data_IF_867211905015
#
_entry.id   IF_867211905015
#
_cell.length_a   1.000
_cell.length_b   1.000
_cell.length_c   1.000
_cell.angle_alpha   90.00
_cell.angle_beta   90.00
_cell.angle_gamma   90.00
#
_symmetry.space_group_name_H-M   'P 1'
#
loop_
_entity.id
_entity.type
_entity.pdbx_description
1 polymer ?
#
# COMPACT_ATOMS: atom_id res chain seq x y z
N UNK A 1 -9.69 9.98 -17.17
CA UNK A 1 -9.72 10.94 -15.62
C UNK A 1 -8.82 12.19 -15.81
N UNK A 2 -9.05 12.79 -15.09
CA UNK A 2 -8.10 13.90 -14.64
C UNK A 2 -6.79 13.45 -13.95
N UNK A 3 -6.01 14.23 -13.34
CA UNK A 3 -5.29 14.16 -12.72
C UNK A 3 -5.43 14.28 -11.25
N UNK A 4 -6.79 15.32 -11.04
CA UNK A 4 -7.22 15.18 -9.58
C UNK A 4 -7.83 13.93 -8.99
N UNK A 5 -8.77 13.51 -10.02
CA UNK A 5 -9.42 12.14 -9.94
C UNK A 5 -8.01 11.06 -9.34
N UNK A 6 -7.26 11.25 -10.53
CA UNK A 6 -6.08 9.76 -10.71
C UNK A 6 -5.37 10.21 -8.96
N UNK A 7 -5.30 11.14 -8.37
CA UNK A 7 -4.80 11.55 -7.21
C UNK A 7 -5.60 10.75 -5.96
N UNK A 8 -7.07 11.13 -6.44
CA UNK A 8 -8.27 10.89 -4.87
C UNK A 8 -7.56 9.08 -5.34
N UNK A 9 -8.08 8.38 -6.66
CA UNK A 9 -8.31 6.94 -6.97
C UNK A 9 -6.93 6.56 -6.29
N UNK A 10 -5.65 7.21 -6.37
CA UNK A 10 -4.48 6.93 -5.84
C UNK A 10 -4.21 6.56 -4.17
N UNK A 11 -4.90 7.80 -3.97
CA UNK A 11 -4.81 7.81 -2.33
C UNK A 11 -5.99 6.57 -1.71
N UNK A 12 -6.81 6.23 -2.45
CA UNK A 12 -7.74 5.43 -2.42
C UNK A 12 -7.31 4.14 -2.07
N UNK A 13 -6.29 3.82 -3.01
CA UNK A 13 -5.79 2.33 -2.93
C UNK A 13 -4.61 2.18 -2.14
N UNK A 14 -3.81 3.46 -2.03
CA UNK A 14 -2.84 3.43 -0.54
C UNK A 14 -3.10 3.71 0.67
N UNK A 15 -4.49 3.52 1.01
CA UNK A 15 -5.30 3.45 1.99
C UNK A 15 -5.54 1.96 2.24
N UNK A 16 -6.05 1.71 1.14
CA UNK A 16 -6.60 0.08 1.08
C UNK A 16 -5.38 -1.05 1.56
N UNK A 17 -4.71 -0.92 0.93
CA UNK A 17 -3.44 -1.40 0.96
C UNK A 17 -2.45 -1.21 2.46
N UNK A 18 -2.71 -0.29 3.08
CA UNK A 18 -2.27 0.13 4.41
C UNK A 18 -3.52 -0.88 5.46
N UNK A 19 -4.77 -0.46 5.26
CA UNK A 19 -5.29 -1.22 6.11
C UNK A 19 -5.11 -2.57 5.92
N UNK A 20 -5.03 -3.22 4.52
CA UNK A 20 -4.68 -4.82 4.71
C UNK A 20 -3.28 -5.02 4.92
N UNK A 21 -2.67 -4.72 5.00
CA UNK A 21 -1.30 -4.54 5.78
C UNK A 21 -1.10 -4.92 7.34
N UNK A 22 -1.91 -3.44 7.53
CA UNK A 22 -2.59 -3.55 9.34
C UNK A 22 -3.27 -4.71 9.51
N UNK A 23 -4.01 -5.25 9.30
CA UNK A 23 -4.80 -6.20 9.68
C UNK A 23 -4.12 -7.22 9.54
N UNK A 24 -3.41 -7.50 8.33
CA UNK A 24 -2.41 -8.91 8.15
C UNK A 24 -1.23 -8.91 8.90
N UNK A 25 -0.70 -8.26 9.75
CA UNK A 25 0.31 -7.56 10.37
C UNK A 25 -0.11 -7.14 11.96
N UNK A 26 -1.53 -6.98 12.25
CA UNK A 26 -1.58 -7.16 13.91
C UNK A 26 -1.28 -5.69 14.24
N UNK A 27 -1.39 -4.99 12.99
CA UNK A 27 -0.49 -3.50 13.47
C UNK A 27 -2.19 -2.03 13.42
N UNK A 28 -1.90 -1.03 14.10
CA UNK A 28 -3.20 -0.25 13.78
C UNK A 28 -2.62 0.34 12.41
N UNK A 29 -4.43 0.98 11.74
CA UNK A 29 -4.60 1.36 10.22
C UNK A 29 -3.99 2.29 9.89
N UNK A 30 -3.30 3.65 10.65
CA UNK A 30 -3.18 4.96 10.46
C UNK A 30 -1.29 4.81 9.91
N UNK A 31 -1.21 4.15 9.16
CA UNK A 31 0.07 3.62 8.35
C UNK A 31 1.18 5.03 7.95
N UNK A 32 -0.03 5.83 7.17
CA UNK A 32 0.39 6.87 6.52
C UNK A 32 1.11 7.90 6.59
N UNK A 33 0.21 8.18 8.27
CA UNK A 33 1.26 9.35 8.40
C UNK A 33 1.91 9.42 9.98
N UNK A 34 2.22 8.25 9.90
CA UNK A 34 3.18 8.08 10.92
C UNK A 34 4.90 8.21 10.17
N UNK A 35 5.74 9.14 10.81
CA UNK A 35 7.26 8.95 10.26
C UNK A 35 8.07 8.42 11.43
N UNK A 36 7.72 8.15 12.78
CA UNK A 36 8.37 7.20 13.45
C UNK A 36 7.06 6.28 13.99
N UNK A 37 7.40 5.15 14.19
CA UNK A 37 6.91 3.87 14.77
C UNK A 37 7.85 3.13 15.07
N UNK A 38 7.10 2.06 15.98
CA UNK A 38 7.90 0.49 16.32
C UNK A 38 8.58 0.14 14.75
N UNK A 39 9.71 -0.93 15.00
CA UNK A 39 9.87 -1.87 13.90
C UNK A 39 8.76 -2.18 13.36
N UNK A 40 7.30 -3.27 13.83
CA UNK A 40 6.13 -3.47 13.14
C UNK A 40 5.61 -2.76 12.49
N UNK A 41 5.46 -1.45 12.98
CA UNK A 41 4.45 -0.28 11.93
C UNK A 41 5.31 -0.32 11.14
N UNK A 42 6.82 -0.02 11.17
CA UNK A 42 7.71 0.28 9.85
C UNK A 42 7.42 -0.29 9.06
N UNK A 43 7.73 -1.82 9.21
CA UNK A 43 7.32 -2.99 8.36
C UNK A 43 6.10 -3.44 7.31
N UNK A 44 4.51 -3.02 8.62
CA UNK A 44 3.48 -2.96 7.97
C UNK A 44 3.62 -1.67 6.82
N UNK A 45 4.15 -0.90 7.20
CA UNK A 45 4.36 0.54 6.13
C UNK A 45 4.88 0.43 5.03
N UNK A 46 6.05 -0.47 4.81
CA UNK A 46 6.72 -0.84 3.90
C UNK A 46 6.67 -2.30 2.90
N UNK A 47 5.29 -2.94 3.89
CA UNK A 47 4.78 -3.96 3.10
C UNK A 47 3.26 -2.85 2.46
N UNK A 48 3.02 -2.45 2.51
CA UNK A 48 1.38 -1.69 2.17
C UNK A 48 2.30 -0.73 0.54
N UNK A 49 3.56 0.11 0.91
CA UNK A 49 3.80 0.36 -0.42
C UNK A 49 4.57 -0.44 -1.45
N UNK A 50 4.54 -1.40 -0.63
CA UNK A 50 5.18 -2.74 -1.55
C UNK A 50 3.82 -3.39 -2.06
N UNK A 51 2.46 -3.24 -1.72
CA UNK A 51 1.51 -3.86 -2.19
C UNK A 51 0.81 -2.69 -3.01
N UNK A 52 1.02 -1.27 -2.84
CA UNK A 52 0.07 -0.26 -3.37
C UNK A 52 0.87 -0.79 -4.98
N UNK A 53 1.92 -0.71 -5.02
CA UNK A 53 3.14 -0.46 -6.20
C UNK A 53 2.64 -2.15 -7.02
N UNK A 54 2.67 -3.64 -6.63
CA UNK A 54 2.53 -4.71 -7.36
C UNK A 54 1.25 -4.81 -7.18
N UNK A 55 0.31 -4.47 -6.27
CA UNK A 55 -1.20 -5.06 -6.50
C UNK A 55 -1.88 -4.20 -7.68
N UNK A 56 -1.56 -2.64 -7.61
CA UNK A 56 -2.51 -1.91 -8.22
C UNK A 56 -1.70 -1.48 -9.47
N UNK A 57 -0.43 -1.74 -9.63
CA UNK A 57 0.27 -1.38 -10.79
C UNK A 57 0.73 0.16 -10.63
N UNK A 58 0.65 0.86 -9.65
CA UNK A 58 0.98 2.04 -9.78
C UNK A 58 2.61 2.01 -10.20
N UNK A 59 3.01 3.17 -10.33
CA UNK A 59 4.42 3.62 -10.64
C UNK A 59 4.80 3.91 -9.09
N UNK A 60 6.33 4.05 -9.08
CA UNK A 60 7.23 3.95 -8.05
C UNK A 60 6.76 5.72 -7.31
N UNK A 61 6.47 6.64 -8.56
CA UNK A 61 6.16 8.14 -7.88
C UNK A 61 4.51 8.16 -7.59
N UNK A 62 3.85 7.34 -8.31
CA UNK A 62 2.87 7.60 -7.78
C UNK A 62 2.50 7.05 -6.54
N UNK A 63 3.31 6.39 -6.12
CA UNK A 63 3.21 5.82 -4.56
C UNK A 63 3.62 6.32 -3.64
N UNK A 64 4.91 6.85 -4.20
CA UNK A 64 5.51 8.03 -3.67
C UNK A 64 4.69 9.39 -2.84
N UNK A 65 3.92 9.69 -3.85
CA UNK A 65 3.05 10.89 -3.39
C UNK A 65 1.75 10.25 -2.75
N UNK A 66 1.47 8.75 -3.40
CA UNK A 66 -0.12 9.15 -2.32
C UNK A 66 0.73 8.88 -0.56
N UNK A 67 1.83 8.11 -0.46
CA UNK A 67 2.32 8.15 0.96
C UNK A 67 2.89 9.09 1.51
N UNK A 68 3.04 9.80 0.55
CA UNK A 68 4.20 10.97 1.30
C UNK A 68 5.12 11.40 1.53
N UNK A 69 5.62 10.12 0.51
CA UNK A 69 7.33 9.86 0.85
C UNK A 69 7.90 10.13 -0.45
N UNK A 70 9.28 10.28 0.09
CA UNK A 70 10.58 9.65 -1.17
C UNK A 70 10.27 9.15 -2.38
N UNK A 71 10.50 9.49 -3.28
CA UNK A 71 10.82 7.70 -4.53
C UNK A 71 11.64 6.61 -3.81
N UNK A 72 12.64 7.30 -3.70
CA UNK A 72 13.97 6.38 -3.02
C UNK A 72 13.66 5.17 -1.91
N UNK A 73 12.56 6.49 -1.00
CA UNK A 73 11.99 5.68 0.46
C UNK A 73 11.09 4.29 -0.15
N UNK A 74 10.19 4.50 -1.30
CA UNK A 74 9.44 3.68 -1.41
C UNK A 74 10.10 2.52 -2.47
N UNK A 75 10.76 2.71 -3.15
CA UNK A 75 12.24 2.11 -4.24
C UNK A 75 12.46 1.25 -2.92
N UNK A 76 13.19 1.69 -1.71
CA UNK A 76 13.86 0.56 -0.65
C UNK A 76 12.93 -0.08 -0.22
N UNK A 77 11.92 0.32 0.28
CA UNK A 77 10.99 -0.28 0.89
C UNK A 77 10.39 -1.73 0.28
N UNK A 78 10.24 -1.62 -1.38
CA UNK A 78 9.66 -2.55 -2.45
C UNK A 78 10.76 -3.31 -2.12
N UNK A 79 12.14 -2.94 -2.36
CA UNK A 79 13.72 -4.04 -2.17
C UNK A 79 13.50 -4.65 -1.02
N UNK A 80 12.72 -4.32 0.28
CA UNK A 80 13.05 -4.94 1.83
C UNK A 80 12.46 -6.11 1.59
N UNK A 81 10.94 -5.79 0.75
CA UNK A 81 9.81 -6.91 1.05
C UNK A 81 9.89 -7.52 -0.49
N UNK A 82 10.91 -7.45 -1.45
CA UNK A 82 11.00 -8.61 -2.19
C UNK A 82 11.86 -9.22 -1.76
N UNK A 83 13.22 -9.22 -1.10
CA UNK A 83 13.88 -9.73 -0.26
C UNK A 83 13.32 -10.66 0.76
N UNK A 84 12.04 -10.14 1.30
CA UNK A 84 11.52 -11.10 2.55
C UNK A 84 10.82 -12.32 2.07
N UNK A 85 10.36 -12.23 0.47
CA UNK A 85 10.14 -13.48 -0.20
C UNK A 85 10.85 -14.86 -0.23
N UNK A 86 11.82 -14.85 0.31
CA UNK A 86 12.61 -16.06 0.42
C UNK A 86 12.19 -16.80 1.49
N UNK A 87 11.69 -16.14 2.24
CA UNK A 87 11.27 -16.76 3.51
C UNK A 87 9.55 -17.42 2.68
N UNK A 88 9.30 -18.59 2.67
CA UNK A 88 8.09 -19.39 1.98
C UNK A 88 6.77 -18.89 2.75
N UNK A 89 6.59 -18.73 3.97
CA UNK A 89 5.29 -18.10 4.63
C UNK A 89 5.23 -16.57 4.09
N UNK A 90 6.39 -15.85 4.26
CA UNK A 90 5.92 -14.50 4.14
C UNK A 90 5.47 -14.58 3.04
N UNK A 91 6.16 -15.02 1.44
CA UNK A 91 6.05 -14.86 -0.03
C UNK A 91 4.43 -15.58 -0.09
N UNK A 92 3.90 -16.51 1.06
CA UNK A 92 2.49 -16.96 0.74
C UNK A 92 1.51 -15.61 1.03
N UNK A 93 2.30 -15.03 2.21
CA UNK A 93 1.28 -13.57 2.96
C UNK A 93 0.95 -13.26 1.45
N UNK A 94 1.89 -12.55 1.65
CA UNK A 94 2.05 -11.93 0.44
C UNK A 94 1.36 -12.02 -0.98
N UNK A 95 1.52 -13.17 -1.01
CA UNK A 95 0.73 -13.34 -2.46
C UNK A 95 -0.43 -13.53 -2.65
N UNK A 96 -1.41 -13.72 -1.07
CA UNK A 96 -2.70 -13.66 -0.35
C UNK A 96 -2.92 -12.42 -0.66
N UNK A 97 -2.47 -11.43 -0.05
CA UNK A 97 -2.60 -10.08 0.10
C UNK A 97 -2.60 -9.37 -1.30
N UNK A 98 -1.89 -9.71 -2.03
CA UNK A 98 -1.90 -9.39 -3.83
C UNK A 98 -3.28 -9.97 -4.51
N UNK A 99 -3.75 -11.08 -4.22
CA UNK A 99 -4.66 -11.56 -4.51
C UNK A 99 -5.55 -10.53 -3.79
N UNK A 100 -5.74 -10.62 -3.16
CA UNK A 100 -7.22 -10.21 -2.31
C UNK A 100 -7.26 -8.72 -2.59
N UNK A 101 -5.94 -8.02 -3.23
CA UNK A 101 -6.35 -6.40 -3.25
C UNK A 101 -6.84 -6.15 -4.67
N UNK A 102 -6.15 -7.30 -5.48
CA UNK A 102 -6.52 -7.43 -7.10
C UNK A 102 -8.15 -7.65 -7.48
N UNK A 103 -8.51 -8.54 -6.98
CA UNK A 103 -9.76 -9.03 -6.71
C UNK A 103 -10.38 -7.81 -6.13
N UNK A 104 -10.41 -7.26 -5.43
CA UNK A 104 -11.36 -5.95 -4.61
C UNK A 104 -11.78 -5.64 -6.25
N UNK A 105 -13.27 -4.17 -5.67
CA UNK A 105 -13.69 -3.88 -6.55
C UNK A 105 -13.30 -2.24 -6.86
N UNK A 106 -13.08 -1.98 -8.02
CA UNK A 106 -12.70 -0.17 -7.71
C UNK A 106 -13.22 0.78 -6.61
N UNK A 107 -12.51 1.47 -5.79
CA UNK A 107 -13.05 2.11 -5.13
C UNK A 107 -14.65 2.97 -5.54
N UNK A 108 -15.78 2.69 -5.26
CA UNK A 108 -17.23 3.69 -4.96
C UNK A 108 -16.95 5.05 -4.57
N UNK A 109 -17.45 6.01 -5.68
CA UNK A 109 -17.82 7.43 -5.17
C UNK A 109 -19.14 7.43 -5.12
N UNK A 110 -19.69 7.91 -3.79
CA UNK A 110 -21.07 8.28 -3.51
C UNK A 110 -21.22 9.53 -3.68
N UNK A 111 -22.14 9.59 -5.04
CA UNK A 111 -22.64 10.99 -5.38
C UNK A 111 -23.83 11.20 -4.53
N UNK A 112 -23.56 11.70 -3.57
CA UNK A 112 -24.94 12.80 -3.17
C UNK A 112 -25.85 13.51 -4.10
N UNK A 113 -27.19 13.53 -4.58
CA UNK A 113 -27.10 14.41 -5.46
C UNK A 113 -27.51 15.90 -4.47
N UNK A 114 -27.55 16.97 -5.43
CA UNK A 114 -27.50 18.30 -4.61
C UNK A 114 -28.79 18.65 -4.44
#
# INVERSE_FOLDING_TARGET
>A
MTPMERITLDAACARFACDAAAFALGCTPDLMGQTRGNAATAFARQVAMYLTHVAFGMSLQRVATAFNRDRSTVAHACHAIEDRRDDPAMDDLLDRLEASLRAAPPPFTLRLAA
#
